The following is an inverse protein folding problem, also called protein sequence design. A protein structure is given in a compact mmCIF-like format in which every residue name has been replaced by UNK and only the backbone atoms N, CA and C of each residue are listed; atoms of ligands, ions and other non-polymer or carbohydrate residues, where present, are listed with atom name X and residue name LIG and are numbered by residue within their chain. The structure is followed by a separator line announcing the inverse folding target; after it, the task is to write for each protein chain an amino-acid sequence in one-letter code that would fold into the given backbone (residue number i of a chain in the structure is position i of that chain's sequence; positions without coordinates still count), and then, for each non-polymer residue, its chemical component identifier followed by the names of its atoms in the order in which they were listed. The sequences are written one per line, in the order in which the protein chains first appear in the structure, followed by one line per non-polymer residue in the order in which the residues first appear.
data_IF_458815938818
#
_entry.id   IF_458815938818
#
_cell.length_a   1.000
_cell.length_b   1.000
_cell.length_c   1.000
_cell.angle_alpha   90.00
_cell.angle_beta   90.00
_cell.angle_gamma   90.00
#
_symmetry.space_group_name_H-M   'P 1'
#
loop_
_entity.id
_entity.type
_entity.pdbx_description
1 polymer ?
#
# COMPACT_ATOMS: atom_id res chain seq x y z
N UNK A 1 23.16 1.54 -53.95
CA UNK A 1 22.50 0.74 -52.63
C UNK A 1 23.88 1.31 -51.60
N UNK A 2 22.94 2.06 -50.44
CA UNK A 2 24.09 2.49 -49.37
C UNK A 2 22.80 2.89 -48.50
N UNK A 3 22.01 1.86 -47.74
CA UNK A 3 20.76 2.65 -46.60
C UNK A 3 22.20 2.79 -45.33
N UNK A 4 22.34 4.04 -45.22
CA UNK A 4 22.18 4.29 -43.86
C UNK A 4 21.10 4.80 -43.55
N UNK A 5 20.92 4.22 -42.08
CA UNK A 5 19.82 4.65 -41.08
C UNK A 5 19.58 3.99 -40.02
N UNK A 6 20.70 5.07 -39.12
CA UNK A 6 21.11 4.86 -37.37
C UNK A 6 19.75 4.92 -37.05
N UNK A 7 19.63 3.56 -36.00
CA UNK A 7 18.49 3.69 -34.85
C UNK A 7 19.06 3.73 -33.32
N UNK A 8 19.29 5.15 -32.99
CA UNK A 8 19.47 5.68 -31.60
C UNK A 8 18.68 5.06 -30.53
N UNK A 9 18.82 4.50 -29.61
CA UNK A 9 18.79 4.50 -28.02
C UNK A 9 16.91 5.01 -28.31
N UNK A 10 16.61 4.35 -26.99
CA UNK A 10 15.95 4.84 -25.73
C UNK A 10 15.76 3.99 -25.07
N UNK A 11 16.88 4.11 -23.69
CA UNK A 11 16.89 3.14 -22.88
C UNK A 11 16.15 3.95 -22.01
N UNK A 12 14.64 3.61 -21.78
CA UNK A 12 14.00 4.12 -20.97
C UNK A 12 14.20 3.73 -19.39
N UNK A 13 14.76 3.85 -18.89
CA UNK A 13 15.15 3.97 -17.13
C UNK A 13 13.67 4.17 -16.58
N UNK A 14 13.06 3.23 -15.75
CA UNK A 14 11.93 3.45 -15.25
C UNK A 14 12.30 3.83 -14.22
N UNK A 15 11.96 4.77 -13.37
CA UNK A 15 12.58 4.91 -12.00
C UNK A 15 11.54 4.33 -11.04
N UNK A 16 11.82 3.30 -10.86
CA UNK A 16 11.02 3.31 -9.79
C UNK A 16 11.09 3.65 -8.39
N UNK A 17 10.08 4.46 -7.95
CA UNK A 17 9.69 5.21 -6.41
C UNK A 17 9.15 4.12 -5.71
N UNK A 18 10.56 4.12 -4.38
CA UNK A 18 10.48 3.06 -3.31
C UNK A 18 9.50 4.26 -2.59
N UNK A 19 8.12 4.09 -2.59
CA UNK A 19 7.28 4.53 -1.13
C UNK A 19 7.74 4.10 0.02
N UNK A 20 8.73 4.08 0.51
CA UNK A 20 8.80 3.71 2.00
C UNK A 20 7.55 3.32 2.84
N UNK A 21 7.04 2.56 3.30
CA UNK A 21 6.38 2.37 4.19
C UNK A 21 6.60 3.08 5.94
N UNK A 22 6.20 4.35 6.21
CA UNK A 22 6.52 5.10 7.26
C UNK A 22 5.99 3.78 8.79
N UNK A 23 6.78 3.42 9.19
CA UNK A 23 6.88 2.33 10.48
C UNK A 23 5.85 3.62 11.46
N UNK A 24 4.99 3.47 11.82
CA UNK A 24 4.71 4.24 13.16
C UNK A 24 5.26 3.53 14.53
N UNK A 25 6.14 3.70 14.65
CA UNK A 25 7.19 3.17 15.96
C UNK A 25 5.97 3.69 17.11
N UNK A 26 6.26 2.75 18.59
CA UNK A 26 5.86 2.96 19.71
C UNK A 26 6.83 4.46 19.71
N UNK A 27 6.64 5.49 20.98
CA UNK A 27 7.21 6.81 20.94
C UNK A 27 7.67 5.77 22.21
N UNK A 28 8.81 6.35 23.01
CA UNK A 28 10.19 6.04 23.50
C UNK A 28 9.57 6.61 24.77
N UNK A 29 9.46 5.94 26.20
CA UNK A 29 9.02 7.07 27.33
C UNK A 29 10.45 6.76 28.12
N UNK A 30 11.03 7.80 28.18
CA UNK A 30 12.49 7.84 29.31
C UNK A 30 11.96 8.37 30.53
N UNK A 31 12.39 7.36 31.54
CA UNK A 31 12.04 8.19 33.15
C UNK A 31 12.61 9.37 33.74
N UNK A 32 11.83 10.22 33.49
CA UNK A 32 13.52 11.39 34.03
C UNK A 32 12.89 11.89 35.20
N UNK A 33 12.26 11.52 36.02
CA UNK A 33 12.08 11.11 37.17
C UNK A 33 12.93 10.20 38.27
N UNK A 34 13.52 9.63 37.66
CA UNK A 34 14.38 8.21 38.41
C UNK A 34 13.39 6.88 38.16
N UNK A 35 12.56 6.75 37.82
CA UNK A 35 11.32 5.99 38.05
C UNK A 35 11.99 4.59 37.44
N UNK A 36 12.20 3.15 38.43
CA UNK A 36 12.32 2.09 38.45
C UNK A 36 11.80 1.44 36.89
N UNK A 37 12.64 0.61 36.47
CA UNK A 37 12.47 -0.45 35.58
C UNK A 37 10.60 -1.57 36.09
N UNK A 38 10.60 -1.46 37.32
CA UNK A 38 9.34 -2.16 37.14
C UNK A 38 8.14 -1.32 37.26
N UNK A 39 8.64 0.10 37.85
CA UNK A 39 7.54 1.00 37.77
C UNK A 39 7.03 1.36 36.45
N UNK A 40 8.26 1.59 35.69
CA UNK A 40 8.10 2.13 34.28
C UNK A 40 7.49 0.93 33.38
N UNK A 41 7.17 -0.45 33.99
CA UNK A 41 6.11 -1.65 33.44
C UNK A 41 5.00 -1.06 33.80
N UNK A 42 5.18 -0.77 35.00
CA UNK A 42 3.74 -0.94 35.35
C UNK A 42 2.68 0.41 34.94
N UNK A 43 3.47 1.50 35.12
CA UNK A 43 2.71 3.03 34.48
C UNK A 43 2.93 3.01 33.07
N UNK A 44 3.08 1.90 32.31
CA UNK A 44 3.07 1.44 30.68
C UNK A 44 1.96 1.13 30.52
N UNK A 45 2.11 -0.30 31.39
CA UNK A 45 0.60 -1.09 31.10
C UNK A 45 -1.03 -0.25 31.58
N UNK A 46 -0.48 0.39 32.82
CA UNK A 46 -1.87 1.68 33.57
C UNK A 46 -2.37 2.23 31.88
N UNK A 47 -1.21 3.21 31.18
CA UNK A 47 -1.31 4.16 30.17
C UNK A 47 -1.67 3.58 29.04
N UNK A 48 -1.73 2.22 28.68
CA UNK A 48 -2.13 1.32 27.80
C UNK A 48 -2.81 1.31 28.02
N UNK A 49 -3.80 0.41 29.14
CA UNK A 49 -5.25 0.81 29.14
C UNK A 49 -5.82 0.83 29.62
N UNK A 50 -5.61 3.09 29.66
CA UNK A 50 -5.97 3.83 29.62
C UNK A 50 -6.21 4.29 28.29
N UNK A 51 -5.05 4.53 27.80
CA UNK A 51 -5.02 5.06 25.85
C UNK A 51 -6.36 3.72 24.97
N UNK A 52 -6.29 2.84 25.29
CA UNK A 52 -7.44 2.12 24.49
C UNK A 52 -8.98 2.59 25.38
N UNK A 53 -9.00 2.67 26.51
CA UNK A 53 -10.24 3.18 27.34
C UNK A 53 -10.79 4.81 26.41
N UNK A 54 -10.01 5.54 26.44
CA UNK A 54 -9.90 7.01 26.05
C UNK A 54 -10.22 7.35 24.66
N UNK A 55 -9.48 6.21 23.83
CA UNK A 55 -9.97 6.15 22.17
C UNK A 55 -10.42 5.28 21.31
N UNK A 56 -11.33 4.03 22.05
CA UNK A 56 -11.84 3.20 21.80
C UNK A 56 -10.59 2.23 21.04
N UNK A 57 -9.66 2.66 20.31
CA UNK A 57 -8.39 1.84 19.76
C UNK A 57 -7.74 0.79 20.60
N UNK A 58 -7.75 -0.70 20.06
CA UNK A 58 -7.03 -1.30 20.22
C UNK A 58 -5.98 -2.10 19.23
N UNK A 59 -4.70 -1.52 19.73
CA UNK A 59 -3.38 -1.57 18.79
C UNK A 59 -3.53 -3.16 18.56
N UNK A 60 -3.65 -4.24 19.32
CA UNK A 60 -3.63 -5.70 18.79
C UNK A 60 -4.67 -5.71 17.40
N UNK A 61 -5.69 -5.35 17.65
CA UNK A 61 -6.35 -5.28 16.73
C UNK A 61 -6.33 -4.55 15.42
N UNK A 62 -6.34 -3.78 15.67
CA UNK A 62 -5.69 -2.81 14.12
C UNK A 62 -4.22 -3.62 13.33
N UNK A 63 -3.26 -3.68 14.31
CA UNK A 63 -1.83 -4.22 14.10
C UNK A 63 -2.50 -5.82 12.92
N UNK A 64 -3.45 -6.62 12.97
CA UNK A 64 -3.87 -7.57 12.77
C UNK A 64 -4.73 -7.60 11.58
N UNK A 65 -5.46 -6.31 11.30
CA UNK A 65 -5.80 -6.03 10.09
C UNK A 65 -5.26 -5.38 8.93
N UNK A 66 -3.61 -5.47 8.89
CA UNK A 66 -2.93 -5.09 8.04
C UNK A 66 -2.86 -5.64 6.94
N UNK A 67 -3.14 -5.24 5.71
CA UNK A 67 -3.18 -6.51 4.30
C UNK A 67 -1.51 -7.07 4.28
N UNK A 68 -1.87 -8.44 3.93
CA UNK A 68 -0.39 -8.77 3.81
C UNK A 68 0.23 -8.56 2.62
N UNK A 69 1.68 -8.13 2.83
CA UNK A 69 2.55 -8.00 1.94
C UNK A 69 2.14 -9.09 0.81
N UNK A 70 2.35 -8.12 -0.88
CA UNK A 70 1.92 -8.73 -1.88
C UNK A 70 2.72 -9.88 -2.55
N UNK A 71 2.16 -10.90 -2.20
CA UNK A 71 3.09 -12.37 -2.27
C UNK A 71 2.43 -12.87 -3.67
N UNK A 72 3.03 -12.98 -5.19
CA UNK A 72 2.83 -13.51 -6.16
C UNK A 72 3.34 -13.09 -7.27
N UNK A 73 3.87 -13.35 -8.04
CA UNK A 73 4.01 -13.02 -9.79
C UNK A 73 2.14 -12.59 -10.32
N UNK A 74 1.67 -11.86 -10.86
CA UNK A 74 0.57 -11.47 -11.17
C UNK A 74 -0.14 -12.14 -11.92
N UNK A 75 0.37 -13.49 -12.23
CA UNK A 75 -0.17 -14.73 -12.90
C UNK A 75 -1.64 -15.62 -12.56
N UNK A 76 -2.25 -14.66 -12.17
CA UNK A 76 -3.70 -15.35 -12.11
C UNK A 76 -4.74 -14.31 -11.88
N UNK A 77 -5.40 -14.17 -13.34
CA UNK A 77 -6.43 -14.88 -13.49
C UNK A 77 -7.38 -14.36 -14.05
N UNK A 78 -8.39 -13.84 -13.20
CA UNK A 78 -9.56 -13.09 -13.60
C UNK A 78 -9.32 -11.84 -14.11
N UNK A 79 -8.77 -10.61 -13.69
CA UNK A 79 -8.68 -9.46 -14.35
C UNK A 79 -8.14 -9.57 -15.18
N UNK A 80 -6.81 -10.04 -15.35
CA UNK A 80 -6.41 -9.96 -17.10
C UNK A 80 -7.00 -10.80 -18.22
N UNK A 81 -7.58 -11.99 -17.75
CA UNK A 81 -8.24 -12.30 -18.76
C UNK A 81 -9.62 -11.13 -18.85
N UNK A 82 -10.46 -10.79 -17.98
CA UNK A 82 -11.33 -9.66 -18.08
C UNK A 82 -11.13 -8.46 -18.90
N UNK A 83 -10.06 -8.12 -19.02
CA UNK A 83 -8.92 -7.29 -19.87
C UNK A 83 -8.91 -7.53 -20.94
N UNK A 84 -8.46 -8.53 -21.09
CA UNK A 84 -7.95 -9.49 -22.41
C UNK A 84 -9.31 -9.67 -23.28
N UNK A 85 -10.46 -9.90 -22.60
CA UNK A 85 -11.94 -10.25 -23.05
C UNK A 85 -12.23 -8.95 -23.71
N UNK A 86 -12.26 -7.66 -22.60
CA UNK A 86 -12.50 -6.18 -23.15
C UNK A 86 -11.96 -5.90 -24.57
N UNK A 87 -10.62 -5.95 -24.24
CA UNK A 87 -9.93 -4.89 -24.73
C UNK A 87 -9.96 -6.26 -26.49
N UNK A 88 -9.95 -7.50 -26.53
CA UNK A 88 -10.34 -8.11 -27.72
C UNK A 88 -11.71 -7.66 -28.40
N UNK A 89 -12.86 -7.56 -27.12
CA UNK A 89 -14.14 -7.51 -28.09
C UNK A 89 -14.13 -5.61 -28.43
N UNK A 90 -13.09 -4.43 -27.96
CA UNK A 90 -13.39 -3.19 -28.33
C UNK A 90 -12.20 -3.44 -29.39
N UNK A 91 -11.10 -3.89 -29.72
CA UNK A 91 -10.23 -4.32 -30.69
C UNK A 91 -10.75 -4.29 -32.11
N UNK A 92 -11.80 -5.83 -31.62
CA UNK A 92 -13.13 -6.77 -32.55
C UNK A 92 -13.55 -5.47 -33.44
N UNK A 93 -13.98 -4.44 -32.71
CA UNK A 93 -15.36 -3.67 -33.14
C UNK A 93 -14.35 -2.12 -34.37
N UNK A 94 -13.15 -2.15 -33.96
CA UNK A 94 -11.84 -0.95 -34.46
C UNK A 94 -11.65 -1.72 -35.56
N UNK A 95 -11.15 -3.23 -35.93
CA UNK A 95 -10.53 -3.83 -36.73
C UNK A 95 -11.96 -4.11 -38.00
N UNK A 96 -12.62 -4.62 -37.42
CA UNK A 96 -14.28 -4.58 -38.50
C UNK A 96 -14.34 -3.10 -39.03
N UNK A 97 -13.92 -2.10 -39.10
CA UNK A 97 -14.04 -0.55 -39.72
C UNK A 97 -12.98 -0.96 -40.62
N UNK A 98 -11.88 -1.27 -40.34
CA UNK A 98 -10.30 -1.28 -40.69
C UNK A 98 -10.24 -2.44 -41.78
N UNK A 99 -11.06 -3.43 -41.59
CA UNK A 99 -11.42 -4.90 -42.78
C UNK A 99 -10.63 -5.68 -42.10
N UNK A 100 -10.50 -6.12 -40.81
CA UNK A 100 -9.85 -7.00 -40.07
C UNK A 100 -10.05 -7.26 -38.59
N UNK A 101 -11.29 -7.64 -38.31
CA UNK A 101 -11.93 -7.50 -36.63
C UNK A 101 -11.12 -8.74 -36.17
N UNK A 102 -10.40 -9.95 -36.43
CA UNK A 102 -9.69 -11.12 -36.27
C UNK A 102 -8.31 -10.39 -35.82
N UNK A 103 -7.46 -9.55 -36.55
CA UNK A 103 -6.37 -8.70 -36.25
C UNK A 103 -6.47 -7.81 -34.86
N UNK A 104 -7.67 -7.42 -35.37
CA UNK A 104 -8.24 -6.19 -34.03
C UNK A 104 -8.18 -6.44 -32.89
N UNK A 105 -8.65 -7.84 -33.06
CA UNK A 105 -9.14 -8.55 -31.66
C UNK A 105 -8.06 -8.76 -30.85
N UNK A 106 -6.70 -9.53 -31.38
CA UNK A 106 -5.67 -9.97 -30.78
C UNK A 106 -4.77 -8.86 -30.23
N UNK A 107 -4.78 -7.78 -31.21
CA UNK A 107 -4.31 -6.48 -30.31
C UNK A 107 -5.11 -6.36 -29.44
N UNK A 108 -6.40 -5.66 -29.27
CA UNK A 108 -6.99 -5.36 -28.49
C UNK A 108 -6.76 -6.25 -27.26
N UNK A 109 -6.67 -7.69 -27.73
CA UNK A 109 -6.90 -8.52 -26.17
C UNK A 109 -5.32 -8.59 -25.35
N UNK A 110 -4.68 -8.43 -26.13
CA UNK A 110 -2.89 -7.71 -25.97
C UNK A 110 -2.89 -6.90 -25.17
N UNK A 111 -2.99 -5.56 -25.49
CA UNK A 111 -3.48 -4.39 -24.70
C UNK A 111 -4.24 -4.41 -23.61
N UNK A 112 -5.74 -5.19 -23.44
CA UNK A 112 -6.21 -5.22 -22.49
C UNK A 112 -5.69 -5.96 -21.37
N UNK A 113 -4.80 -6.94 -21.66
CA UNK A 113 -4.41 -7.79 -20.38
C UNK A 113 -3.75 -6.76 -20.14
N UNK A 114 -2.76 -6.03 -20.63
CA UNK A 114 -2.06 -4.83 -20.03
C UNK A 114 -2.15 -3.50 -18.93
N UNK A 115 -3.58 -3.37 -19.63
CA UNK A 115 -4.16 -1.81 -19.01
C UNK A 115 -5.13 -2.16 -17.76
N UNK A 116 -5.62 -4.09 -18.49
CA UNK A 116 -6.18 -4.60 -16.93
C UNK A 116 -5.14 -4.79 -15.98
N UNK A 117 -4.46 -5.24 -16.03
CA UNK A 117 -3.39 -5.58 -14.71
C UNK A 117 -2.69 -4.27 -14.84
N UNK A 118 -2.37 -3.05 -15.03
CA UNK A 118 -1.89 -2.11 -14.86
C UNK A 118 -3.45 -1.19 -13.51
N UNK A 119 -4.49 -1.29 -14.18
CA UNK A 119 -5.53 -0.41 -13.61
C UNK A 119 -5.97 -1.89 -12.22
N UNK A 120 -5.58 -3.00 -12.05
CA UNK A 120 -6.20 -4.22 -11.32
C UNK A 120 -4.63 -3.42 -9.91
N UNK A 121 -3.17 -3.54 -10.46
CA UNK A 121 -2.18 -2.65 -9.46
C UNK A 121 -2.62 -1.32 -8.90
N UNK A 122 -3.47 -0.29 -9.70
CA UNK A 122 -3.18 0.61 -9.42
C UNK A 122 -4.73 0.58 -8.11
N UNK A 123 -5.71 0.19 -8.77
CA UNK A 123 -6.84 -0.46 -7.64
C UNK A 123 -6.44 -0.87 -6.22
N UNK A 124 -5.19 -1.78 -6.48
CA UNK A 124 -4.61 -2.00 -5.37
C UNK A 124 -3.87 -1.58 -4.27
N UNK A 125 -3.24 -0.73 -4.96
CA UNK A 125 -2.49 0.48 -4.64
C UNK A 125 -3.11 1.55 -3.88
N UNK A 126 -4.24 1.47 -4.44
CA UNK A 126 -5.25 2.52 -4.00
C UNK A 126 -5.85 2.43 -2.67
N UNK A 127 -6.28 0.94 -2.95
CA UNK A 127 -6.90 0.37 -1.87
C UNK A 127 -6.23 -0.06 -0.09
N UNK A 128 -4.99 -0.62 -0.64
CA UNK A 128 -3.65 -0.54 0.09
C UNK A 128 -3.36 0.72 0.97
N UNK A 129 -3.00 1.58 -0.04
CA UNK A 129 -3.19 2.88 0.87
C UNK A 129 -3.75 3.68 1.17
N UNK A 130 -5.22 3.14 1.18
CA UNK A 130 -6.37 3.88 2.10
C UNK A 130 -5.85 3.06 3.55
N UNK A 131 -6.46 1.74 3.12
CA UNK A 131 -6.20 0.75 4.57
C UNK A 131 -4.68 1.06 5.39
N UNK A 132 -4.02 1.61 4.71
CA UNK A 132 -2.43 1.68 5.24
C UNK A 132 -2.95 2.81 6.35
N UNK A 133 -3.36 3.90 5.71
CA UNK A 133 -3.45 5.39 6.08
C UNK A 133 -4.59 5.50 7.27
N UNK A 134 -5.48 4.44 7.43
CA UNK A 134 -6.54 4.45 8.35
C UNK A 134 -6.08 3.77 9.26
N UNK A 135 -5.21 2.67 9.33
CA UNK A 135 -4.29 1.80 10.67
C UNK A 135 -3.39 2.96 11.13
N UNK A 136 -3.15 3.81 10.66
CA UNK A 136 -1.73 4.54 10.83
C UNK A 136 -2.00 5.72 11.97
N UNK A 137 -3.46 6.34 11.16
CA UNK A 137 -4.06 7.32 11.94
C UNK A 137 -4.71 6.97 13.55
N UNK A 138 -5.42 5.46 13.28
CA UNK A 138 -5.75 4.61 14.70
C UNK A 138 -4.63 4.61 15.57
N UNK A 139 -3.22 3.92 15.30
CA UNK A 139 -2.09 3.95 16.11
C UNK A 139 -1.19 5.06 16.41
N UNK A 140 -1.18 6.27 15.59
CA UNK A 140 -1.11 7.48 16.45
C UNK A 140 -1.85 8.31 17.14
N UNK A 141 -3.21 8.23 16.76
CA UNK A 141 -4.24 8.41 17.72
C UNK A 141 -4.05 7.49 19.40
N UNK A 142 -3.75 6.45 19.10
CA UNK A 142 -3.99 5.72 20.35
C UNK A 142 -2.16 5.83 21.26
N UNK A 143 -1.10 6.45 20.47
CA UNK A 143 0.01 6.37 21.00
C UNK A 143 0.04 8.04 21.37
N UNK A 144 -0.37 9.02 20.87
CA UNK A 144 -0.56 10.31 21.36
C UNK A 144 -1.06 9.87 23.07
N UNK A 145 -2.47 9.27 23.19
CA UNK A 145 -2.83 9.05 24.32
C UNK A 145 -1.90 8.25 25.35
N UNK A 146 -1.23 7.46 24.80
CA UNK A 146 -0.32 6.75 25.78
C UNK A 146 1.03 7.72 26.56
N UNK A 147 1.24 8.71 25.35
CA UNK A 147 2.33 9.29 25.48
C UNK A 147 1.77 10.30 26.25
N UNK A 148 0.42 11.37 26.40
CA UNK A 148 0.19 12.31 27.44
C UNK A 148 0.31 11.28 29.05
N UNK A 149 -0.41 10.22 28.74
CA UNK A 149 -0.59 9.59 30.13
C UNK A 149 0.86 9.14 30.80
N UNK A 150 2.12 8.68 29.73
CA UNK A 150 3.43 8.95 30.36
C UNK A 150 3.56 9.77 30.64
N UNK A 151 3.78 11.10 30.07
CA UNK A 151 3.94 12.65 30.43
C UNK A 151 3.32 12.87 31.36
N UNK A 152 2.15 12.52 31.75
CA UNK A 152 1.50 12.83 32.98
C UNK A 152 2.25 12.69 34.35
N UNK A 153 2.37 11.15 34.64
CA UNK A 153 3.37 10.63 35.27
C UNK A 153 4.90 10.61 35.09
N UNK A 154 5.36 11.90 34.61
CA UNK A 154 6.88 12.47 34.75
C UNK A 154 7.73 11.25 33.86
N UNK A 155 7.34 10.93 32.78
CA UNK A 155 8.45 10.24 31.39
C UNK A 155 8.29 11.95 30.72
N UNK A 156 9.25 11.53 29.82
CA UNK A 156 9.89 11.99 28.99
C UNK A 156 9.18 11.70 27.48
N UNK A 157 7.86 11.96 26.49
CA UNK A 157 7.91 10.85 25.51
C UNK A 157 8.49 11.39 24.01
N UNK A 158 9.43 10.88 23.27
CA UNK A 158 9.64 11.28 22.09
C UNK A 158 9.20 9.71 20.87
#
# INVERSE_FOLDING_TARGET
MNTYRKRYISAVIVGGVLVGSAVHARPVAYPAKGQSQQQQQQDDGACHAWAKSNTGIDPATVAANQPPPPSGPAVGGGERLRGAARGAAGGAAIGAIAGDAGKGAAVGAVGGTMVGGARARNNRQAAAANSQAQTQGAMDTFYRAWGACMQGRGYTVN
#
